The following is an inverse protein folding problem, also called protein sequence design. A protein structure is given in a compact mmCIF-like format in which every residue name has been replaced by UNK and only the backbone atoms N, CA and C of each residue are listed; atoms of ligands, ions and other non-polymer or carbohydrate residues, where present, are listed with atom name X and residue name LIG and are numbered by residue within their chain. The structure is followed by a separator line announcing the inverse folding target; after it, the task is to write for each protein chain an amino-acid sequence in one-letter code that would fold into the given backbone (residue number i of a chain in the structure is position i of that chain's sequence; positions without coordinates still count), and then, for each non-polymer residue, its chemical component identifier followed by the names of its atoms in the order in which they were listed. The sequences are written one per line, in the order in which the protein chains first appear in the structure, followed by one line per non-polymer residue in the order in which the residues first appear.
data_IF_362170364933
#
_entry.id   IF_362170364933
#
_cell.length_a   1.000
_cell.length_b   1.000
_cell.length_c   1.000
_cell.angle_alpha   90.00
_cell.angle_beta   90.00
_cell.angle_gamma   90.00
#
_symmetry.space_group_name_H-M   'P 1'
#
loop_
_entity.id
_entity.type
_entity.pdbx_description
1 polymer ?
#
# COMPACT_ATOMS: atom_id res chain seq x y z
N UNK A 1 -40.72 -11.26 49.15
CA UNK A 1 -41.24 -11.24 48.06
C UNK A 1 -40.73 -9.74 47.31
N UNK A 2 -41.21 -8.50 48.42
CA UNK A 2 -40.89 -7.07 47.28
C UNK A 2 -38.85 -7.21 47.66
N UNK A 3 -37.97 -7.85 48.01
CA UNK A 3 -36.54 -7.98 48.10
C UNK A 3 -36.28 -8.51 47.07
N UNK A 4 -36.83 -9.92 46.40
CA UNK A 4 -36.48 -10.30 45.44
C UNK A 4 -36.49 -9.47 44.26
N UNK A 5 -37.95 -8.75 43.87
CA UNK A 5 -38.48 -8.10 43.02
C UNK A 5 -36.78 -6.76 42.56
N UNK A 6 -36.71 -6.68 43.80
CA UNK A 6 -35.40 -5.34 43.85
C UNK A 6 -34.51 -5.94 43.31
N UNK A 7 -34.05 -6.94 43.64
CA UNK A 7 -32.87 -7.64 43.19
C UNK A 7 -32.49 -7.75 41.66
N UNK A 8 -33.96 -8.84 40.78
CA UNK A 8 -33.61 -8.50 39.36
C UNK A 8 -33.84 -8.09 38.96
N UNK A 9 -34.46 -6.67 39.10
CA UNK A 9 -34.74 -5.29 38.11
C UNK A 9 -33.22 -4.42 39.05
N UNK A 10 -32.73 -4.95 39.69
CA UNK A 10 -30.98 -4.34 39.61
C UNK A 10 -30.40 -5.13 38.90
N UNK A 11 -30.28 -6.34 38.36
CA UNK A 11 -29.52 -7.20 37.78
C UNK A 11 -29.97 -6.80 36.39
N UNK A 12 -30.93 -6.87 35.94
CA UNK A 12 -30.98 -6.48 34.72
C UNK A 12 -30.80 -5.26 34.40
N UNK A 13 -31.31 -4.05 34.91
CA UNK A 13 -30.89 -2.86 34.96
C UNK A 13 -29.01 -3.06 34.10
N UNK A 14 -28.64 -3.18 35.51
CA UNK A 14 -27.00 -3.59 35.23
C UNK A 14 -26.49 -4.08 33.77
N UNK A 15 -27.48 -4.98 33.27
CA UNK A 15 -26.64 -6.26 32.19
C UNK A 15 -26.90 -5.29 31.04
N UNK A 16 -28.36 -4.27 31.05
CA UNK A 16 -28.88 -3.33 30.10
C UNK A 16 -27.28 -2.45 29.98
N UNK A 17 -27.10 -1.38 31.16
CA UNK A 17 -25.99 -0.97 30.70
C UNK A 17 -24.78 -1.47 30.20
N UNK A 18 -23.81 -2.81 30.60
CA UNK A 18 -23.18 -3.38 29.94
C UNK A 18 -23.10 -3.48 28.69
N UNK A 19 -24.18 -3.47 27.91
CA UNK A 19 -24.54 -4.06 26.56
C UNK A 19 -24.08 -2.69 25.34
N UNK A 20 -24.57 -1.20 26.64
CA UNK A 20 -24.23 -0.12 25.50
C UNK A 20 -22.81 0.06 25.52
N UNK A 21 -22.15 -0.17 26.07
CA UNK A 21 -21.00 -0.07 25.72
C UNK A 21 -20.07 -0.74 25.16
N UNK A 22 -20.90 -1.76 24.57
CA UNK A 22 -19.79 -2.58 23.63
C UNK A 22 -20.06 -2.19 22.20
N UNK A 23 -18.98 -0.71 22.31
CA UNK A 23 -18.30 -0.16 20.34
C UNK A 23 -18.10 -1.53 19.55
N UNK A 24 -18.66 -2.42 19.01
CA UNK A 24 -18.43 -2.91 18.20
C UNK A 24 -17.18 -2.58 17.53
N UNK A 25 -16.06 -2.94 17.21
CA UNK A 25 -14.77 -2.06 16.87
C UNK A 25 -14.94 -3.44 15.22
N UNK A 26 -15.13 -2.37 14.20
CA UNK A 26 -15.58 -3.61 13.13
C UNK A 26 -14.32 -3.98 12.66
N UNK A 27 -14.25 -5.58 13.04
CA UNK A 27 -12.99 -6.57 12.32
C UNK A 27 -12.25 -5.87 11.17
N UNK A 28 -11.25 -5.09 11.08
CA UNK A 28 -10.72 -4.84 9.73
C UNK A 28 -11.32 -6.11 8.30
N UNK A 29 -11.22 -5.67 7.82
CA UNK A 29 -11.68 -6.76 6.64
C UNK A 29 -10.54 -7.02 5.75
N UNK A 30 -9.68 -8.09 5.40
CA UNK A 30 -8.51 -8.08 5.05
C UNK A 30 -8.94 -8.47 3.68
N UNK A 31 -8.77 -7.23 2.61
CA UNK A 31 -8.90 -7.67 1.11
C UNK A 31 -8.05 -8.30 0.42
N UNK A 32 -7.15 -8.84 1.19
CA UNK A 32 -6.33 -10.22 0.59
C UNK A 32 -4.69 -9.34 -0.01
N UNK A 33 -3.79 -9.98 -0.15
CA UNK A 33 -2.79 -9.41 -1.26
C UNK A 33 -2.96 -9.82 -2.96
N UNK A 34 -2.97 -9.00 -3.65
CA UNK A 34 -2.79 -8.87 -5.05
C UNK A 34 -0.99 -8.75 -5.49
N UNK A 35 -0.76 -9.94 -5.85
CA UNK A 35 0.89 -10.28 -6.36
C UNK A 35 0.06 -10.79 -7.74
N UNK A 36 0.26 -9.68 -8.66
CA UNK A 36 0.49 -9.92 -10.07
C UNK A 36 1.71 -10.15 -10.66
N UNK A 37 1.67 -11.47 -11.34
CA UNK A 37 3.18 -12.08 -11.15
C UNK A 37 3.59 -11.20 -12.18
N UNK A 38 5.48 -11.16 -12.07
CA UNK A 38 6.59 -10.06 -12.75
C UNK A 38 5.99 -9.55 -13.64
N UNK A 39 5.14 -9.49 -14.38
CA UNK A 39 4.99 -8.37 -15.31
C UNK A 39 3.23 -8.17 -15.25
N UNK A 40 3.58 -6.95 -14.51
CA UNK A 40 2.27 -6.30 -14.83
C UNK A 40 2.99 -5.12 -16.22
N UNK A 41 2.81 -5.64 -16.99
CA UNK A 41 2.62 -5.02 -18.83
C UNK A 41 2.38 -3.74 -18.37
N UNK A 42 3.49 -2.43 -18.67
CA UNK A 42 3.31 -1.19 -18.60
C UNK A 42 1.95 -0.59 -19.37
N UNK A 43 1.32 0.50 -18.70
CA UNK A 43 0.45 0.95 -18.58
C UNK A 43 0.77 2.14 -19.29
N UNK A 44 -0.58 2.57 -20.20
CA UNK A 44 0.05 3.69 -21.22
C UNK A 44 1.11 5.12 -20.78
N UNK A 45 1.48 6.02 -21.19
CA UNK A 45 1.87 7.08 -20.99
C UNK A 45 0.41 8.39 -20.64
N UNK A 46 0.77 8.85 -19.82
CA UNK A 46 -0.03 9.96 -19.48
C UNK A 46 0.12 11.59 -20.06
N UNK A 47 -1.10 12.27 -19.94
CA UNK A 47 -0.40 13.43 -20.46
C UNK A 47 0.73 14.21 -20.55
N UNK A 48 1.35 13.70 -18.87
CA UNK A 48 2.74 14.68 -19.24
C UNK A 48 3.75 13.49 -19.88
N UNK A 49 3.33 12.45 -20.59
CA UNK A 49 4.34 11.46 -20.81
C UNK A 49 5.27 10.54 -19.23
N UNK A 50 4.54 10.50 -18.65
CA UNK A 50 4.70 9.84 -17.48
C UNK A 50 4.21 8.14 -17.42
N UNK A 51 4.68 7.43 -16.75
CA UNK A 51 3.98 5.85 -16.65
C UNK A 51 2.80 5.76 -15.54
N UNK A 52 1.79 5.35 -15.71
CA UNK A 52 0.63 5.86 -15.17
C UNK A 52 0.50 4.19 -15.13
N UNK A 53 -0.18 4.00 -13.69
CA UNK A 53 -0.85 2.39 -13.63
C UNK A 53 -2.01 2.48 -12.40
N UNK A 54 -3.25 1.77 -12.65
CA UNK A 54 -3.95 1.42 -11.63
C UNK A 54 -3.15 0.58 -10.39
N UNK A 55 -3.66 0.77 -9.17
CA UNK A 55 -3.61 -0.42 -8.11
C UNK A 55 -4.13 -0.82 -7.86
N UNK A 56 -3.93 -2.15 -7.76
CA UNK A 56 -4.71 -3.15 -7.74
C UNK A 56 -4.74 -3.49 -6.23
N UNK A 57 -5.83 -3.90 -5.35
CA UNK A 57 -5.32 -4.65 -3.99
C UNK A 57 -5.90 -6.01 -4.05
N UNK A 58 -6.58 -6.48 -5.26
CA UNK A 58 -6.90 -7.86 -5.66
C UNK A 58 -7.56 -7.64 -6.87
N UNK A 59 -8.25 -8.90 -7.55
CA UNK A 59 -8.27 -8.67 -9.03
C UNK A 59 -9.54 -8.15 -9.19
N UNK A 60 -10.12 -7.71 -8.48
CA UNK A 60 -11.39 -6.49 -9.02
C UNK A 60 -11.33 -5.40 -8.02
N UNK A 61 -10.67 -5.17 -7.00
CA UNK A 61 -10.56 -3.52 -6.43
C UNK A 61 -9.03 -2.86 -6.59
N UNK A 62 -9.75 -1.79 -7.64
CA UNK A 62 -9.03 -0.95 -8.12
C UNK A 62 -9.11 0.43 -6.50
N UNK A 63 -7.67 0.96 -5.98
CA UNK A 63 -7.89 1.69 -4.85
C UNK A 63 -6.69 3.50 -5.35
N UNK A 64 -6.96 3.35 -6.10
CA UNK A 64 -6.16 4.32 -6.51
C UNK A 64 -4.79 4.45 -8.09
N UNK A 65 -4.56 5.32 -8.81
CA UNK A 65 -3.55 5.38 -9.73
C UNK A 65 -1.87 5.21 -8.68
N UNK A 66 -0.94 5.06 -9.35
CA UNK A 66 0.53 5.59 -9.55
C UNK A 66 1.03 6.15 -10.38
N UNK A 67 1.58 7.14 -10.50
CA UNK A 67 2.56 7.34 -11.40
C UNK A 67 3.80 7.41 -10.98
N UNK A 68 4.86 7.01 -12.24
CA UNK A 68 6.35 7.24 -11.86
C UNK A 68 7.18 7.67 -12.93
N UNK A 69 8.43 8.08 -12.95
CA UNK A 69 9.18 8.40 -14.00
C UNK A 69 10.96 8.18 -13.38
N UNK A 70 11.52 8.70 -14.00
CA UNK A 70 12.81 8.58 -13.51
C UNK A 70 13.34 10.28 -14.29
N UNK A 71 14.38 10.98 -13.24
CA UNK A 71 14.45 12.41 -13.53
C UNK A 71 16.12 12.84 -12.72
N UNK A 72 16.75 13.29 -13.28
CA UNK A 72 18.19 13.82 -12.80
C UNK A 72 17.64 14.99 -11.79
N UNK A 73 18.16 14.74 -10.87
CA UNK A 73 18.06 15.88 -10.10
C UNK A 73 18.39 16.86 -10.38
N UNK A 74 18.48 18.41 -10.50
CA UNK A 74 19.02 19.33 -11.45
C UNK A 74 20.18 19.96 -9.84
N UNK A 75 20.00 19.67 -8.95
CA UNK A 75 20.65 20.05 -7.74
C UNK A 75 22.11 19.05 -7.14
N UNK A 76 21.87 17.41 -6.73
CA UNK A 76 22.79 17.16 -6.80
C UNK A 76 23.39 16.16 -8.03
N UNK A 77 22.91 15.94 -9.50
CA UNK A 77 22.88 15.76 -10.80
C UNK A 77 22.65 14.17 -10.50
N UNK A 78 22.25 13.68 -9.00
CA UNK A 78 21.37 12.01 -9.22
C UNK A 78 20.68 11.58 -9.76
N UNK A 79 20.51 10.54 -10.26
CA UNK A 79 19.24 9.67 -10.97
C UNK A 79 18.45 9.31 -9.62
N UNK A 80 16.81 9.81 -9.63
CA UNK A 80 16.05 9.35 -8.85
C UNK A 80 14.53 8.57 -9.54
N UNK A 81 14.52 7.37 -8.72
CA UNK A 81 12.74 7.18 -9.28
C UNK A 81 11.95 8.18 -8.50
N UNK A 82 11.14 8.75 -9.17
CA UNK A 82 9.86 9.01 -8.61
C UNK A 82 8.76 8.35 -8.68
N UNK A 83 7.89 8.36 -7.58
CA UNK A 83 6.70 7.63 -7.30
C UNK A 83 5.65 8.06 -6.95
N UNK A 84 4.74 8.55 -7.45
CA UNK A 84 3.31 9.40 -7.06
C UNK A 84 2.22 8.18 -6.53
N UNK A 85 1.70 8.07 -5.20
CA UNK A 85 0.53 7.45 -5.38
C UNK A 85 -0.64 8.74 -5.24
N UNK A 86 -1.72 8.57 -5.73
CA UNK A 86 -3.11 8.81 -6.07
C UNK A 86 -4.15 8.39 -5.35
N UNK A 87 -4.66 7.74 -4.01
CA UNK A 87 -5.53 6.67 -3.57
C UNK A 87 -6.97 7.50 -3.99
N UNK A 88 -7.95 6.72 -4.36
CA UNK A 88 -9.26 6.96 -4.32
C UNK A 88 -10.05 6.42 -2.97
N UNK A 89 -11.12 7.55 -3.24
CA UNK A 89 -12.25 7.46 -2.14
C UNK A 89 -11.26 7.36 0.09
N UNK A 90 -11.55 7.06 0.64
CA UNK A 90 -10.77 6.90 1.88
C UNK A 90 -10.05 5.54 2.03
N UNK A 91 -9.45 5.47 0.63
CA UNK A 91 -7.84 4.75 1.30
C UNK A 91 -6.71 5.36 1.14
N UNK A 92 -5.81 5.00 1.84
CA UNK A 92 -4.84 5.78 2.53
C UNK A 92 -3.39 4.73 2.34
N UNK A 93 -2.53 4.91 2.10
CA UNK A 93 -1.07 4.45 2.05
C UNK A 93 -0.16 4.25 3.54
N UNK A 94 -0.14 3.23 4.09
CA UNK A 94 0.51 3.26 5.15
C UNK A 94 1.83 2.99 5.22
N UNK A 95 2.32 2.02 4.09
CA UNK A 95 3.64 1.42 4.18
C UNK A 95 3.94 0.86 2.91
N UNK A 96 5.32 0.83 2.80
CA UNK A 96 5.97 0.81 1.14
C UNK A 96 7.26 -0.40 1.33
N UNK A 97 7.24 -1.37 1.04
CA UNK A 97 8.42 -2.05 0.60
C UNK A 97 9.09 -2.16 -0.41
N UNK A 98 10.38 -1.59 -1.00
CA UNK A 98 10.90 -1.58 -2.05
C UNK A 98 12.50 -2.10 -2.04
N UNK A 99 12.71 -2.51 -3.46
CA UNK A 99 13.98 -3.10 -3.98
C UNK A 99 14.57 -2.74 -5.29
N UNK A 100 15.30 -2.51 -5.88
CA UNK A 100 15.91 -1.93 -7.05
C UNK A 100 16.93 -3.26 -7.46
N UNK A 101 17.06 -3.30 -8.25
CA UNK A 101 18.13 -4.24 -9.14
C UNK A 101 18.52 -3.95 -10.58
N UNK A 102 19.87 -4.30 -10.68
CA UNK A 102 20.35 -4.20 -12.22
C UNK A 102 19.86 -5.67 -13.06
N UNK A 103 18.73 -6.64 -12.02
CA UNK A 103 18.81 -8.12 -12.91
C UNK A 103 17.41 -8.20 -12.64
N UNK A 104 16.09 -8.91 -13.50
CA UNK A 104 15.40 -9.21 -13.26
C UNK A 104 14.56 -9.91 -12.07
N UNK A 105 15.67 -10.54 -11.00
CA UNK A 105 15.49 -11.74 -10.20
C UNK A 105 15.44 -11.14 -8.85
N UNK A 106 14.30 -11.38 -8.22
CA UNK A 106 13.92 -10.89 -7.46
C UNK A 106 13.52 -11.64 -6.40
N UNK A 107 13.99 -11.85 -4.94
CA UNK A 107 13.31 -13.28 -3.64
C UNK A 107 11.93 -13.66 -4.40
N UNK A 108 11.92 -14.55 -4.15
CA UNK A 108 10.42 -15.10 -4.22
C UNK A 108 9.86 -15.83 -3.08
N UNK A 109 8.67 -15.97 -2.72
CA UNK A 109 8.08 -16.91 -1.11
C UNK A 109 7.91 -17.99 -2.05
N UNK A 110 7.43 -18.93 -1.24
CA UNK A 110 7.17 -20.65 -1.12
C UNK A 110 5.87 -20.29 -2.24
N UNK A 111 5.09 -19.33 -2.44
CA UNK A 111 4.23 -19.57 -3.55
C UNK A 111 4.70 -18.84 -4.70
N UNK A 112 5.80 -18.38 -4.93
CA UNK A 112 6.65 -17.60 -6.44
C UNK A 112 6.28 -16.18 -6.30
N UNK A 113 5.84 -15.83 -5.07
CA UNK A 113 5.73 -13.99 -5.29
C UNK A 113 6.46 -13.68 -5.04
N UNK A 114 7.16 -12.40 -5.12
CA UNK A 114 7.41 -11.36 -4.50
C UNK A 114 7.96 -11.71 -3.40
N UNK A 115 8.75 -12.33 -2.36
CA UNK A 115 9.25 -11.89 -1.14
C UNK A 115 9.39 -10.26 -0.44
N UNK A 116 8.01 -9.94 -0.12
CA UNK A 116 8.62 -8.40 0.72
C UNK A 116 9.23 -8.35 1.84
N UNK A 117 9.60 -9.52 2.31
CA UNK A 117 10.08 -9.41 3.90
C UNK A 117 11.72 -9.61 3.98
N UNK A 118 12.25 -9.66 2.54
CA UNK A 118 13.89 -9.68 2.03
C UNK A 118 13.70 -7.55 2.30
N UNK A 119 12.93 -7.34 1.59
CA UNK A 119 13.19 -5.47 1.09
C UNK A 119 12.74 -4.67 2.13
N UNK A 120 13.65 -3.49 2.24
CA UNK A 120 13.77 -2.64 3.43
C UNK A 120 11.94 -1.70 3.16
N UNK A 121 11.67 -1.87 4.42
CA UNK A 121 10.69 -0.96 4.34
C UNK A 121 11.07 0.80 4.06
N UNK A 122 10.64 1.42 2.68
CA UNK A 122 11.11 2.34 2.18
C UNK A 122 10.41 3.27 2.66
N UNK A 123 9.46 3.19 3.34
CA UNK A 123 8.58 4.08 4.10
C UNK A 123 7.25 3.86 4.71
N UNK A 124 7.38 4.50 5.81
CA UNK A 124 6.25 4.08 6.77
C UNK A 124 5.47 5.32 7.23
N UNK A 125 4.00 5.59 7.01
CA UNK A 125 2.89 6.86 6.79
C UNK A 125 2.20 6.87 7.97
N UNK A 126 2.74 7.73 9.49
CA UNK A 126 1.75 7.72 10.61
C UNK A 126 1.87 9.05 10.71
N UNK A 127 0.48 9.97 10.33
CA UNK A 127 -1.20 8.88 10.00
C UNK A 127 -0.60 8.52 8.35
N UNK A 128 -1.37 7.31 7.92
CA UNK A 128 -1.52 7.21 6.60
C UNK A 128 -2.03 7.84 5.54
N UNK A 129 -1.75 8.65 4.25
CA UNK A 129 -1.50 9.28 3.16
C UNK A 129 -2.74 9.35 2.14
N UNK A 130 -3.43 9.28 1.77
CA UNK A 130 -4.18 9.56 0.57
C UNK A 130 -3.71 9.99 -1.01
N UNK A 131 -2.72 10.78 -0.60
CA UNK A 131 -2.05 11.45 -2.12
C UNK A 131 -0.43 11.30 -1.24
N UNK A 132 0.43 10.42 -1.90
CA UNK A 132 2.25 10.34 -1.37
C UNK A 132 3.07 10.30 -2.48
N UNK A 133 3.92 11.37 -2.23
CA UNK A 133 5.09 11.32 -3.17
C UNK A 133 6.39 10.85 -2.95
N UNK A 134 7.36 10.08 -3.54
CA UNK A 134 8.48 9.46 -2.77
C UNK A 134 9.36 9.78 -3.85
N UNK A 135 10.68 9.68 -3.37
CA UNK A 135 12.08 9.57 -4.19
C UNK A 135 12.81 8.45 -3.76
N UNK A 136 13.27 7.82 -4.94
CA UNK A 136 14.45 7.01 -4.11
C UNK A 136 15.44 7.56 -5.34
N UNK A 137 16.62 7.66 -4.32
CA UNK A 137 17.72 7.73 -5.68
C UNK A 137 18.50 6.24 -5.70
N UNK A 138 18.63 6.32 -7.20
CA UNK A 138 19.34 5.12 -8.12
C UNK A 138 20.72 4.99 -7.62
N UNK A 139 21.56 6.06 -7.15
CA UNK A 139 22.82 6.15 -6.76
C UNK A 139 23.92 5.66 -8.33
N UNK A 140 24.52 5.58 -8.01
CA UNK A 140 25.75 6.04 -9.44
C UNK A 140 25.55 3.88 -10.55
N UNK A 141 24.51 4.19 -11.50
CA UNK A 141 24.47 3.56 -12.35
C UNK A 141 25.62 3.34 -13.47
N UNK A 142 26.50 2.34 -13.56
CA UNK A 142 26.90 1.63 -14.47
C UNK A 142 26.78 2.59 -16.26
N UNK A 143 27.67 3.04 -16.64
CA UNK A 143 28.08 3.83 -17.96
C UNK A 143 27.43 2.76 -18.88
N UNK A 144 26.06 2.68 -19.62
CA UNK A 144 25.38 1.53 -20.23
C UNK A 144 24.36 0.96 -19.49
N UNK A 145 23.87 0.67 -18.18
CA UNK A 145 22.53 0.60 -17.78
C UNK A 145 21.35 0.82 -18.19
N UNK A 146 20.83 -0.24 -18.84
CA UNK A 146 19.54 0.13 -19.58
C UNK A 146 18.25 0.00 -19.38
N UNK A 147 18.06 -0.35 -18.02
CA UNK A 147 17.41 -0.77 -17.45
C UNK A 147 17.65 -0.81 -15.86
N UNK A 148 16.75 -0.99 -14.83
CA UNK A 148 16.64 -0.86 -13.13
C UNK A 148 15.56 -1.43 -12.89
N UNK A 149 15.48 -3.31 -12.62
CA UNK A 149 14.32 -3.64 -12.08
C UNK A 149 13.96 -2.89 -10.64
N UNK A 150 12.87 -3.52 -10.56
CA UNK A 150 12.40 -2.22 -9.02
C UNK A 150 11.23 -3.61 -8.79
N UNK A 151 10.50 -3.71 -7.43
CA UNK A 151 10.06 -4.61 -6.99
C UNK A 151 9.12 -3.71 -5.71
N UNK A 152 7.92 -3.60 -5.48
CA UNK A 152 7.53 -3.09 -4.86
C UNK A 152 6.55 -3.55 -4.29
N UNK A 153 6.37 -3.72 -2.79
CA UNK A 153 5.04 -3.90 -2.19
C UNK A 153 4.27 -3.05 -1.05
N UNK A 154 3.01 -2.42 -1.53
CA UNK A 154 2.63 -1.66 -0.78
C UNK A 154 1.20 -1.69 0.15
N UNK A 155 1.35 -1.44 1.59
CA UNK A 155 -0.02 -1.74 2.27
C UNK A 155 -1.12 -0.59 2.01
N UNK A 156 -2.29 -1.00 1.95
CA UNK A 156 -3.48 0.09 1.96
C UNK A 156 -4.06 -0.02 3.02
N UNK A 157 -4.87 1.02 3.10
CA UNK A 157 -5.63 0.91 4.36
C UNK A 157 -7.21 1.98 4.27
N UNK A 158 -8.28 1.19 4.34
CA UNK A 158 -9.65 1.99 3.97
C UNK A 158 -9.92 2.54 5.71
N UNK A 159 -10.28 4.17 5.38
CA UNK A 159 -10.55 4.69 6.33
C UNK A 159 -12.42 4.61 5.81
N UNK A 160 -13.27 4.73 7.15
CA UNK A 160 -14.48 4.89 6.62
C UNK A 160 -15.28 5.32 8.08
N UNK A 161 -16.18 6.86 7.97
CA UNK A 161 -16.37 7.07 9.40
C UNK A 161 -15.62 7.11 10.45
N UNK A 162 -14.26 7.33 9.81
CA UNK A 162 -13.24 7.87 11.22
C UNK A 162 -12.58 6.89 12.13
N UNK A 163 -12.83 5.60 11.18
CA UNK A 163 -12.29 4.21 11.15
C UNK A 163 -11.53 3.56 10.64
N UNK A 164 -10.64 2.24 10.91
CA UNK A 164 -10.03 2.17 9.83
C UNK A 164 -10.85 0.53 9.41
N UNK A 165 -10.93 0.14 8.35
CA UNK A 165 -12.04 -1.02 7.96
C UNK A 165 -11.32 -1.68 7.33
N UNK A 166 -10.44 -1.53 6.87
CA UNK A 166 -9.56 -2.95 6.03
C UNK A 166 -8.29 -2.69 5.81
N UNK A 167 -7.23 -3.45 5.46
CA UNK A 167 -6.03 -3.42 4.52
C UNK A 167 -5.99 -4.15 3.43
N UNK A 168 -5.13 -3.73 2.41
CA UNK A 168 -4.91 -4.65 1.50
C UNK A 168 -3.50 -4.67 0.73
N UNK A 169 -3.28 -4.77 -0.15
CA UNK A 169 -1.66 -4.76 -0.39
C UNK A 169 -1.35 -5.15 -1.93
N UNK A 170 -1.02 -4.16 -2.53
CA UNK A 170 -0.17 -4.11 -4.36
C UNK A 170 0.63 -4.32 -4.44
N UNK A 171 1.11 -4.92 -5.87
CA UNK A 171 2.27 -5.35 -6.43
C UNK A 171 2.67 -6.81 -6.12
N UNK A 172 3.51 -7.22 -7.17
CA UNK A 172 5.02 -6.10 -7.90
C UNK A 172 4.97 -6.09 -9.18
N UNK A 173 5.18 -4.63 -9.18
CA UNK A 173 5.84 -3.64 -10.43
C UNK A 173 7.00 -3.16 -10.69
N UNK A 174 7.30 -4.01 -11.98
CA UNK A 174 8.77 -3.48 -12.38
C UNK A 174 9.04 -2.35 -13.41
N UNK A 175 10.05 -1.87 -13.26
CA UNK A 175 10.46 -0.28 -14.36
C UNK A 175 11.01 -0.49 -15.02
N UNK A 176 11.22 0.20 -15.84
CA UNK A 176 12.31 0.09 -17.28
C UNK A 176 12.84 1.64 -16.94
N UNK A 177 13.93 1.69 -17.59
CA UNK A 177 14.68 3.29 -17.32
C UNK A 177 14.77 3.46 -18.54
N UNK A 178 14.20 5.20 -18.80
CA UNK A 178 14.01 5.48 -20.48
C UNK A 178 15.84 6.23 -20.42
N UNK A 179 16.04 5.64 -22.19
CA UNK A 179 17.46 6.20 -22.34
C UNK A 179 17.50 7.63 -23.33
#
# INVERSE_FOLDING_TARGET
MKKILIVTIITLATIMFFTSCLKMQPEAQNYGSYQTGEETNFVALNVDGKRETSIYINKTTIVGTKTYWIERSTVTGELNLHIEFDLFDNWKLRETYMATSLEKDFPHDKNGYIDHTQFPVYQYLEPPLSNYKMELPLGDLPARTEGIYHAEVSNFELYNNGSLKGTGTNGPCVFYVPY
#
